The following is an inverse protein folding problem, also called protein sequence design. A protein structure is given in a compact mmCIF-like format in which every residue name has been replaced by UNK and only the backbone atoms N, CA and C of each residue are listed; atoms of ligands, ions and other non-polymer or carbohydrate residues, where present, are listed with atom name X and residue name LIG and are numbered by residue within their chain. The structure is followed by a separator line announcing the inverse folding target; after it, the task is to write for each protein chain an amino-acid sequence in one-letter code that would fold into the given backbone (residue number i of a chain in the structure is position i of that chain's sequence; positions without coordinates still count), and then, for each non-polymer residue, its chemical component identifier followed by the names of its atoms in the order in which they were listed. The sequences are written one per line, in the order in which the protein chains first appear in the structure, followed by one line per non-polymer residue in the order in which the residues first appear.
data_IF_488082011580
#
_entry.id   IF_488082011580
#
_cell.length_a   1.000
_cell.length_b   1.000
_cell.length_c   1.000
_cell.angle_alpha   90.00
_cell.angle_beta   90.00
_cell.angle_gamma   90.00
#
_symmetry.space_group_name_H-M   'P 1'
#
loop_
_entity.id
_entity.type
_entity.pdbx_description
1 polymer ?
#
# COMPACT_ATOMS: atom_id res chain seq x y z
N UNK A 1 4.45 -10.13 12.19
CA UNK A 1 5.50 -10.80 11.51
C UNK A 1 5.90 -9.52 10.70
N UNK A 2 5.46 -8.73 10.09
CA UNK A 2 6.34 -7.43 9.24
C UNK A 2 6.58 -6.26 10.23
N UNK A 3 5.89 -5.93 11.19
CA UNK A 3 5.73 -4.30 11.69
C UNK A 3 5.68 -3.85 10.43
N UNK A 4 4.97 -3.76 9.57
CA UNK A 4 5.11 -2.72 8.11
C UNK A 4 4.05 -3.21 7.67
N UNK A 5 2.96 -2.43 6.54
CA UNK A 5 2.76 -2.78 5.08
C UNK A 5 3.64 -2.28 3.87
N UNK A 6 3.11 -2.63 2.90
CA UNK A 6 3.93 -2.03 1.62
C UNK A 6 3.93 -1.01 1.48
N UNK A 7 3.48 0.06 1.97
CA UNK A 7 3.66 1.46 2.03
C UNK A 7 4.68 1.78 3.48
N UNK A 8 4.09 1.47 4.50
CA UNK A 8 5.41 1.10 5.47
C UNK A 8 6.94 1.19 4.99
N UNK A 9 6.79 -0.39 4.39
CA UNK A 9 7.86 -0.60 4.11
C UNK A 9 8.68 -0.40 2.93
N UNK A 10 7.78 -0.61 2.01
CA UNK A 10 8.17 0.11 0.55
C UNK A 10 8.70 1.48 0.34
N UNK A 11 7.71 2.46 0.88
CA UNK A 11 7.85 3.62 0.76
C UNK A 11 8.15 4.56 1.64
N UNK A 12 8.03 4.38 3.17
CA UNK A 12 8.92 4.61 4.12
C UNK A 12 10.03 4.31 4.29
N UNK A 13 9.96 3.16 4.12
CA UNK A 13 10.98 2.17 4.60
C UNK A 13 12.64 2.21 3.48
N UNK A 14 12.05 2.19 2.35
CA UNK A 14 12.84 2.33 1.42
C UNK A 14 13.48 3.49 1.11
N UNK A 15 12.64 4.93 1.61
CA UNK A 15 13.29 6.12 1.41
C UNK A 15 14.51 6.44 2.83
N UNK A 16 13.99 5.56 3.66
CA UNK A 16 15.27 5.91 4.97
C UNK A 16 16.43 4.67 4.42
N UNK A 17 16.29 4.18 3.49
CA UNK A 17 17.85 3.32 3.34
C UNK A 17 18.00 1.92 4.23
N UNK A 18 16.66 1.23 4.30
CA UNK A 18 16.47 0.51 5.88
C UNK A 18 16.92 -0.50 5.04
N UNK A 19 18.34 -1.28 5.21
CA UNK A 19 17.97 -2.96 5.16
C UNK A 19 16.98 -4.05 5.06
N UNK A 20 16.18 -3.75 6.56
CA UNK A 20 15.24 -4.62 6.64
C UNK A 20 14.02 -4.85 5.78
N UNK A 21 13.89 -3.28 5.56
CA UNK A 21 12.87 -2.67 4.39
C UNK A 21 13.17 -3.49 3.12
N UNK A 22 14.42 -3.12 2.69
CA UNK A 22 14.76 -3.46 1.21
C UNK A 22 14.01 -5.14 1.23
N UNK A 23 15.22 -6.00 2.29
CA UNK A 23 14.40 -7.20 1.79
C UNK A 23 12.94 -7.89 2.36
N UNK A 24 12.36 -7.42 2.98
CA UNK A 24 11.12 -7.11 3.10
C UNK A 24 10.54 -7.02 1.38
N UNK A 25 10.79 -6.32 0.80
CA UNK A 25 9.80 -5.26 -0.17
C UNK A 25 10.91 -6.51 -1.30
N UNK A 26 11.74 -6.90 -1.53
CA UNK A 26 12.48 -7.97 -2.47
C UNK A 26 11.66 -9.43 -2.04
N UNK A 27 11.47 -9.51 -0.99
CA UNK A 27 10.50 -10.77 -0.44
C UNK A 27 9.14 -11.33 -0.72
N UNK A 28 8.12 -9.47 -0.36
CA UNK A 28 7.05 -9.94 -0.39
C UNK A 28 6.71 -10.20 -2.35
N UNK A 29 7.61 -9.09 -2.96
CA UNK A 29 7.60 -9.35 -4.17
C UNK A 29 7.62 -10.17 -5.63
N UNK A 30 9.03 -10.86 -4.93
CA UNK A 30 8.97 -12.23 -5.23
C UNK A 30 8.20 -13.13 -5.00
N UNK A 31 7.84 -13.53 -4.10
CA UNK A 31 6.73 -14.19 -3.56
C UNK A 31 5.10 -14.06 -4.53
N UNK A 32 4.75 -12.73 -4.95
CA UNK A 32 3.62 -12.21 -5.02
C UNK A 32 3.46 -12.20 -6.81
N UNK A 33 4.66 -12.12 -7.36
CA UNK A 33 4.95 -12.51 -8.72
C UNK A 33 5.41 -13.61 -9.30
N UNK A 34 5.54 -14.75 -7.95
CA UNK A 34 5.80 -16.45 -8.45
C UNK A 34 4.08 -16.64 -8.33
N UNK A 35 3.27 -15.90 -7.12
CA UNK A 35 2.18 -16.66 -7.11
C UNK A 35 1.06 -15.88 -7.93
N UNK A 36 1.41 -14.77 -8.59
CA UNK A 36 0.41 -14.39 -9.42
C UNK A 36 0.94 -14.90 -11.12
N UNK A 37 2.08 -15.74 -11.37
CA UNK A 37 1.85 -16.16 -12.48
C UNK A 37 1.93 -18.22 -11.82
N UNK A 38 1.95 -18.27 -10.99
CA UNK A 38 0.90 -19.76 -10.48
C UNK A 38 -0.54 -19.91 -10.67
N UNK A 39 -0.86 -18.57 -10.29
CA UNK A 39 -2.66 -18.81 -10.57
C UNK A 39 -3.14 -17.98 -11.65
N UNK A 40 -2.08 -17.55 -13.11
CA UNK A 40 -2.06 -17.57 -14.18
C UNK A 40 -2.71 -18.77 -14.86
N UNK A 41 -1.44 -19.48 -14.73
CA UNK A 41 -1.23 -20.75 -15.09
C UNK A 41 -2.90 -21.98 -14.68
N UNK A 42 -3.58 -21.39 -13.37
CA UNK A 42 -4.02 -21.84 -12.67
C UNK A 42 -5.67 -21.89 -13.45
N UNK A 43 -5.60 -20.76 -14.26
CA UNK A 43 -6.60 -20.07 -14.58
C UNK A 43 -7.33 -21.03 -15.76
N UNK A 44 -6.60 -21.85 -16.05
CA UNK A 44 -6.85 -23.05 -17.10
C UNK A 44 -7.81 -24.26 -16.90
N UNK A 45 -8.47 -24.29 -15.13
CA UNK A 45 -9.31 -24.76 -14.20
C UNK A 45 -10.53 -24.14 -14.11
N UNK A 46 -11.72 -25.06 -13.36
CA UNK A 46 -13.39 -24.27 -13.68
C UNK A 46 -13.47 -23.42 -12.62
N UNK A 47 -12.49 -23.42 -11.44
CA UNK A 47 -12.93 -22.59 -10.42
C UNK A 47 -12.03 -20.47 -10.69
N UNK A 48 -12.55 -20.65 -11.92
CA UNK A 48 -11.86 -19.40 -12.69
C UNK A 48 -12.49 -18.14 -11.72
N UNK A 49 -11.82 -17.47 -10.94
CA UNK A 49 -11.73 -15.94 -10.76
C UNK A 49 -12.05 -14.94 -11.64
N UNK A 50 -13.60 -14.20 -12.10
CA UNK A 50 -13.52 -13.62 -13.27
C UNK A 50 -12.86 -12.53 -12.95
N UNK A 51 -11.36 -12.05 -13.91
CA UNK A 51 -10.87 -11.00 -13.64
C UNK A 51 -11.71 -9.93 -14.16
N UNK A 52 -11.95 -9.07 -14.05
CA UNK A 52 -12.75 -7.92 -14.44
C UNK A 52 -12.16 -7.34 -15.85
N UNK A 53 -12.95 -7.04 -16.55
CA UNK A 53 -12.83 -6.22 -18.14
C UNK A 53 -11.52 -5.26 -17.68
N UNK A 54 -10.65 -5.49 -19.18
CA UNK A 54 -9.71 -4.08 -19.15
C UNK A 54 -10.65 -3.01 -19.72
N UNK A 55 -11.55 -1.82 -18.80
CA UNK A 55 -11.66 -0.92 -19.33
C UNK A 55 -10.65 0.35 -19.51
N UNK A 56 -10.52 0.78 -20.79
CA UNK A 56 -10.05 1.51 -21.20
C UNK A 56 -10.61 2.94 -19.94
N UNK A 57 -9.45 3.68 -20.18
CA UNK A 57 -9.81 4.63 -19.16
C UNK A 57 -10.88 6.39 -19.72
N UNK A 58 -11.46 5.96 -19.76
CA UNK A 58 -12.55 7.27 -20.38
C UNK A 58 -12.33 8.46 -20.08
N UNK A 59 -12.34 9.40 -21.13
CA UNK A 59 -12.05 10.96 -20.56
C UNK A 59 -12.67 11.31 -20.01
N UNK A 60 -13.90 10.96 -19.50
CA UNK A 60 -14.91 11.64 -17.78
C UNK A 60 -13.48 10.81 -16.76
N UNK A 61 -13.64 9.76 -16.55
CA UNK A 61 -12.55 9.59 -15.30
C UNK A 61 -10.98 10.66 -15.19
N UNK A 62 -10.58 11.27 -16.14
CA UNK A 62 -9.88 12.37 -16.45
C UNK A 62 -10.11 13.63 -16.43
N UNK A 63 -11.51 13.90 -16.25
CA UNK A 63 -12.25 15.48 -16.15
C UNK A 63 -12.39 15.48 -14.71
N UNK A 64 -13.18 14.06 -14.27
CA UNK A 64 -13.26 13.69 -12.48
C UNK A 64 -12.02 14.33 -11.93
N UNK A 65 -10.66 13.20 -12.33
CA UNK A 65 -9.32 13.27 -11.75
C UNK A 65 -8.75 14.71 -11.24
N UNK A 66 -8.86 15.39 -12.63
CA UNK A 66 -8.41 16.84 -12.37
C UNK A 66 -9.26 18.08 -11.76
N UNK A 67 -10.96 17.82 -11.44
CA UNK A 67 -11.37 18.48 -10.69
C UNK A 67 -11.23 18.18 -9.20
N UNK A 68 -10.73 16.40 -9.12
CA UNK A 68 -10.65 16.62 -7.62
C UNK A 68 -9.09 16.70 -7.12
N UNK A 69 -8.01 16.86 -7.86
CA UNK A 69 -6.85 17.47 -8.09
C UNK A 69 -6.81 18.90 -7.38
N UNK A 70 -7.58 19.93 -8.40
CA UNK A 70 -7.92 21.10 -8.17
C UNK A 70 -8.98 21.12 -7.14
N UNK A 71 -9.77 20.69 -6.60
CA UNK A 71 -10.31 20.67 -5.05
C UNK A 71 -9.68 20.62 -4.09
N UNK A 72 -8.79 19.82 -3.88
CA UNK A 72 -7.56 19.58 -3.22
C UNK A 72 -6.09 20.64 -3.02
N UNK A 73 -6.07 20.69 -4.37
CA UNK A 73 -5.30 21.86 -4.51
C UNK A 73 -5.79 23.77 -3.87
N UNK A 74 -6.57 23.84 -4.21
CA UNK A 74 -7.58 25.04 -3.41
C UNK A 74 -8.61 24.62 -2.08
N UNK A 75 -8.09 23.35 -1.19
CA UNK A 75 -8.48 23.38 -0.26
C UNK A 75 -7.63 23.40 0.65
N UNK A 76 -6.08 23.43 0.42
CA UNK A 76 -4.96 23.38 1.09
C UNK A 76 -4.39 25.03 1.71
N UNK A 77 -4.57 25.95 1.38
CA UNK A 77 -4.77 27.13 2.26
C UNK A 77 -5.52 27.41 3.03
N UNK A 78 -7.16 26.67 3.29
CA UNK A 78 -8.08 26.93 4.01
C UNK A 78 -7.50 25.91 4.85
N UNK A 79 -6.66 24.72 5.00
CA UNK A 79 -6.34 23.71 5.28
C UNK A 79 -5.44 23.84 6.83
N UNK A 80 -4.63 25.16 6.08
CA UNK A 80 -3.59 25.17 6.59
C UNK A 80 -3.71 26.90 7.90
N UNK A 81 -4.95 27.71 7.17
CA UNK A 81 -5.11 28.28 8.12
C UNK A 81 -5.83 27.79 8.98
N UNK A 82 -6.41 27.12 9.31
CA UNK A 82 -7.50 26.56 10.24
C UNK A 82 -6.15 25.91 11.49
N UNK A 83 -5.48 25.20 10.46
CA UNK A 83 -4.16 24.14 11.35
C UNK A 83 -3.89 25.46 11.98
N UNK A 84 -3.22 26.04 12.12
CA UNK A 84 -2.83 27.26 12.68
C UNK A 84 -3.30 27.63 14.60
N UNK A 85 -4.56 27.24 14.80
CA UNK A 85 -5.22 27.56 16.05
C UNK A 85 -4.89 26.61 16.51
N UNK A 86 -4.90 25.22 16.54
CA UNK A 86 -4.64 23.73 17.05
C UNK A 86 -4.00 22.68 16.69
N UNK A 87 -3.32 22.26 17.86
CA UNK A 87 -2.31 21.19 17.64
C UNK A 87 -3.01 19.65 16.52
N UNK A 88 -4.67 19.70 17.96
CA UNK A 88 -4.91 18.29 17.38
C UNK A 88 -5.92 18.30 16.06
N UNK A 89 -5.91 19.56 16.01
CA UNK A 89 -7.01 20.16 14.27
C UNK A 89 -6.35 20.27 13.60
N UNK A 90 -4.92 20.60 13.62
CA UNK A 90 -3.62 20.28 12.41
C UNK A 90 -3.86 18.60 12.27
N UNK A 91 -3.53 17.92 13.00
CA UNK A 91 -3.38 16.36 12.57
C UNK A 91 -4.23 16.18 12.17
N UNK A 92 -5.47 16.01 12.83
CA UNK A 92 -6.63 15.36 11.71
C UNK A 92 -6.87 16.08 10.00
N UNK A 93 -6.37 17.11 10.35
CA UNK A 93 -7.08 17.65 8.93
C UNK A 93 -5.28 17.14 8.19
N UNK A 94 -4.49 17.22 8.75
CA UNK A 94 -3.39 16.81 7.48
C UNK A 94 -3.52 15.21 7.09
N UNK A 95 -3.71 14.29 8.24
CA UNK A 95 -4.39 13.16 8.02
C UNK A 95 -5.60 12.98 6.84
N UNK A 96 -6.65 13.49 6.87
CA UNK A 96 -8.03 13.93 6.18
C UNK A 96 -7.52 13.76 5.14
N UNK A 97 -6.75 15.24 5.03
CA UNK A 97 -6.11 15.59 3.75
C UNK A 97 -4.94 14.49 2.72
N UNK A 98 -3.75 14.05 4.01
CA UNK A 98 -3.16 12.93 2.83
C UNK A 98 -4.39 11.30 2.45
N UNK A 99 -4.83 11.29 3.07
CA UNK A 99 -5.59 10.23 2.85
C UNK A 99 -6.74 10.34 1.39
N UNK A 100 -7.24 11.73 1.65
CA UNK A 100 -7.95 12.42 0.04
C UNK A 100 -7.05 12.05 -0.90
N UNK A 101 -6.11 12.57 -0.71
CA UNK A 101 -4.99 12.81 -1.86
C UNK A 101 -4.59 11.24 -2.47
N UNK A 102 -4.47 10.66 -1.26
CA UNK A 102 -3.66 9.03 -1.39
C UNK A 102 -5.27 8.39 -2.31
N UNK A 103 -6.13 8.33 -1.90
CA UNK A 103 -7.38 7.94 -2.56
C UNK A 103 -7.79 8.04 -3.92
N UNK A 104 -7.56 10.07 -4.21
CA UNK A 104 -7.70 10.08 -5.25
C UNK A 104 -6.45 9.93 -6.27
N UNK A 105 -5.35 9.59 -5.95
CA UNK A 105 -4.23 8.78 -6.44
C UNK A 105 -4.28 7.69 -7.32
N UNK A 106 -4.59 7.00 -6.19
CA UNK A 106 -5.24 5.16 -6.23
C UNK A 106 -6.06 5.16 -7.47
N UNK A 107 -7.11 5.96 -7.58
CA UNK A 107 -8.33 6.05 -7.91
C UNK A 107 -7.94 6.76 -9.77
N UNK A 108 -7.17 7.44 -9.85
CA UNK A 108 -6.20 8.18 -11.04
C UNK A 108 -5.45 7.10 -11.87
N UNK A 109 -4.92 6.54 -10.75
CA UNK A 109 -3.69 5.40 -11.04
C UNK A 109 -4.17 3.62 -11.56
N UNK A 110 -5.60 3.87 -11.72
CA UNK A 110 -6.33 3.12 -12.05
C UNK A 110 -5.85 2.00 -11.09
N UNK A 111 -5.27 2.02 -10.11
CA UNK A 111 -4.70 0.68 -9.19
C UNK A 111 -5.98 0.11 -8.38
N UNK A 112 -7.48 0.72 -8.38
CA UNK A 112 -8.21 0.17 -7.59
C UNK A 112 -9.17 -0.96 -9.00
N UNK A 113 -8.60 -1.05 -9.76
CA UNK A 113 -8.71 -2.24 -10.67
C UNK A 113 -7.88 -3.61 -10.49
N UNK A 114 -8.13 -4.56 -10.19
CA UNK A 114 -7.29 -5.81 -9.86
C UNK A 114 -6.62 -6.38 -10.73
N UNK A 115 -7.23 -5.99 -12.14
CA UNK A 115 -6.79 -6.34 -13.62
C UNK A 115 -5.34 -5.28 -13.84
N UNK A 116 -5.12 -4.35 -13.50
CA UNK A 116 -4.32 -3.28 -13.36
C UNK A 116 -2.92 -3.93 -12.65
N UNK A 117 -3.22 -4.66 -11.53
CA UNK A 117 -2.42 -5.27 -10.60
C UNK A 117 -1.79 -6.60 -11.08
N UNK A 118 -2.83 -7.73 -11.15
CA UNK A 118 -2.37 -9.14 -12.00
C UNK A 118 -1.87 -8.52 -13.27
N UNK A 119 -1.76 -7.84 -14.17
CA UNK A 119 -1.04 -7.56 -15.43
C UNK A 119 0.44 -7.28 -15.02
N UNK A 120 0.62 -5.91 -13.75
CA UNK A 120 1.89 -5.32 -13.34
C UNK A 120 2.53 -6.80 -12.74
N UNK A 121 2.39 -7.88 -12.90
CA UNK A 121 2.99 -8.56 -11.89
C UNK A 121 3.05 -9.86 -12.90
N UNK A 122 2.49 -10.25 -14.15
CA UNK A 122 2.67 -10.90 -15.01
C UNK A 122 3.98 -10.83 -15.77
N UNK A 123 4.66 -11.83 -16.41
CA UNK A 123 5.78 -11.41 -17.21
C UNK A 123 5.17 -11.90 -18.92
N UNK A 124 4.17 -12.06 -18.65
CA UNK A 124 3.57 -12.29 -19.97
C UNK A 124 2.56 -10.63 -21.00
N UNK A 125 2.32 -10.12 -19.77
CA UNK A 125 1.90 -9.22 -20.70
C UNK A 125 1.69 -8.02 -19.29
N UNK A 126 3.06 -6.97 -19.47
CA UNK A 126 3.40 -6.22 -18.49
C UNK A 126 2.90 -5.10 -18.59
N UNK A 127 2.14 -4.44 -18.14
CA UNK A 127 1.43 -3.21 -17.44
C UNK A 127 2.40 -2.33 -16.83
N UNK A 128 2.88 -1.23 -17.46
CA UNK A 128 4.21 -0.41 -16.50
C UNK A 128 3.29 0.27 -15.32
N UNK A 129 2.14 0.35 -15.09
CA UNK A 129 1.65 2.01 -14.28
C UNK A 129 1.64 1.35 -12.79
N UNK A 130 1.55 0.24 -12.78
CA UNK A 130 1.76 0.28 -10.92
C UNK A 130 3.25 0.35 -10.77
N UNK A 131 4.50 0.08 -11.55
CA UNK A 131 5.86 0.13 -11.34
C UNK A 131 5.76 2.05 -11.59
N UNK A 132 5.27 2.72 -12.33
CA UNK A 132 5.48 4.31 -12.40
C UNK A 132 4.81 5.05 -11.53
N UNK A 133 3.60 4.11 -10.74
CA UNK A 133 3.29 5.15 -9.65
C UNK A 133 3.84 4.55 -8.43
N UNK A 134 4.32 3.47 -8.13
CA UNK A 134 5.13 2.93 -7.09
C UNK A 134 5.98 3.58 -6.96
N UNK A 135 6.93 4.08 -8.27
CA UNK A 135 8.34 4.25 -8.20
C UNK A 135 8.26 5.96 -7.97
N UNK A 136 6.89 6.93 -8.24
CA UNK A 136 6.69 8.23 -8.34
C UNK A 136 6.26 8.71 -7.27
N UNK A 137 5.45 7.48 -6.36
CA UNK A 137 5.28 7.39 -5.12
C UNK A 137 6.45 7.74 -4.21
N UNK A 138 7.26 6.78 -4.29
CA UNK A 138 8.57 6.25 -3.77
C UNK A 138 9.70 7.40 -3.78
N UNK A 139 9.81 8.46 -5.47
CA UNK A 139 10.42 9.40 -5.62
C UNK A 139 10.54 10.85 -4.92
N UNK A 140 8.67 11.13 -4.92
CA UNK A 140 7.89 12.01 -4.06
C UNK A 140 8.64 11.67 -2.32
N UNK A 141 8.84 10.63 -1.84
CA UNK A 141 8.52 10.97 -0.84
C UNK A 141 9.97 10.04 -0.51
N UNK A 142 11.17 9.82 -1.22
CA UNK A 142 12.72 10.12 -1.33
C UNK A 142 12.84 11.22 -1.04
N UNK A 143 12.29 12.43 -2.00
CA UNK A 143 13.25 13.94 -2.09
C UNK A 143 12.55 14.44 -1.11
N UNK A 144 11.60 14.47 -0.44
CA UNK A 144 10.50 14.84 0.73
C UNK A 144 11.11 14.76 1.93
N UNK A 145 11.09 13.21 2.04
CA UNK A 145 12.63 12.41 3.24
C UNK A 145 14.37 12.86 3.33
N UNK A 146 14.66 13.16 2.06
CA UNK A 146 15.83 13.60 2.18
C UNK A 146 16.18 15.39 2.00
N UNK A 147 14.95 16.28 2.40
CA UNK A 147 15.04 17.61 2.47
C UNK A 147 14.63 17.77 3.89
N UNK A 148 13.87 17.12 4.38
CA UNK A 148 14.07 16.95 5.65
C UNK A 148 14.75 16.49 6.70
N UNK A 149 15.51 15.93 6.32
CA UNK A 149 16.83 15.12 7.17
C UNK A 149 17.76 16.28 6.90
N UNK A 150 18.10 17.37 5.24
CA UNK A 150 18.86 18.07 5.70
C UNK A 150 18.82 19.68 6.59
N UNK A 151 17.55 19.61 6.65
CA UNK A 151 16.73 20.94 7.59
C UNK A 151 16.63 20.14 9.16
N UNK A 152 17.02 18.93 9.54
CA UNK A 152 17.21 18.43 10.57
C UNK A 152 15.39 18.82 11.44
N UNK A 153 14.54 19.10 11.06
CA UNK A 153 13.64 19.30 11.85
C UNK A 153 12.40 18.38 12.19
N UNK A 154 12.56 17.28 11.76
CA UNK A 154 12.20 16.32 11.78
C UNK A 154 12.53 14.71 11.86
N UNK A 155 12.48 14.56 13.55
CA UNK A 155 13.29 13.15 13.90
C UNK A 155 12.92 11.89 13.40
N UNK A 156 11.40 11.96 12.89
CA UNK A 156 11.21 10.17 12.32
C UNK A 156 12.13 10.38 10.69
N UNK A 157 12.51 11.90 10.10
CA UNK A 157 12.66 11.58 8.87
C UNK A 157 14.52 10.97 9.12
N UNK A 158 15.60 10.46 10.38
CA UNK A 158 16.58 10.26 10.87
C UNK A 158 16.51 9.02 9.95
N UNK A 159 17.97 8.47 9.63
CA UNK A 159 17.63 7.09 9.20
C UNK A 159 18.27 5.85 10.44
N UNK A 160 17.15 5.16 10.49
CA UNK A 160 16.56 4.64 11.57
C UNK A 160 17.49 3.47 10.93
N UNK A 161 18.91 3.25 11.48
CA UNK A 161 19.82 2.34 11.27
C UNK A 161 19.87 0.74 11.95
N UNK A 162 19.74 0.23 10.81
CA UNK A 162 19.94 -1.48 11.30
C UNK A 162 18.57 -2.22 11.76
N UNK A 163 17.53 -2.32 11.70
CA UNK A 163 16.73 -3.91 12.01
C UNK A 163 17.03 -4.75 11.83
N UNK A 164 17.42 -5.86 12.52
CA UNK A 164 17.74 -7.02 12.20
C UNK A 164 16.84 -7.87 10.70
N UNK A 165 17.31 -8.64 10.37
CA UNK A 165 16.71 -9.74 9.35
C UNK A 165 16.20 -11.07 9.84
N UNK A 166 15.23 -10.53 10.86
CA UNK A 166 14.63 -12.12 11.32
C UNK A 166 14.17 -12.78 10.30
N UNK A 167 14.10 -13.80 10.44
CA UNK A 167 12.80 -15.15 9.71
C UNK A 167 11.99 -15.16 10.01
N UNK A 168 11.13 -14.41 10.74
CA UNK A 168 9.89 -13.88 11.06
C UNK A 168 9.62 -12.74 10.18
N UNK A 169 10.13 -12.01 10.11
CA UNK A 169 9.93 -10.59 9.21
C UNK A 169 9.84 -11.28 7.29
N UNK A 170 10.55 -12.61 7.19
CA UNK A 170 10.65 -12.95 5.60
C UNK A 170 9.58 -14.13 5.50
N UNK A 171 9.77 -14.85 6.67
CA UNK A 171 7.98 -15.38 6.29
C UNK A 171 6.63 -14.63 6.51
N UNK A 172 6.40 -13.40 7.05
CA UNK A 172 5.49 -12.64 6.86
C UNK A 172 5.20 -12.04 5.41
N UNK A 173 6.57 -11.45 5.43
CA UNK A 173 6.54 -10.95 4.02
C UNK A 173 6.01 -11.76 2.83
N UNK A 174 6.69 -12.88 2.59
CA UNK A 174 6.42 -13.82 1.93
C UNK A 174 5.36 -14.63 1.90
N UNK A 175 4.28 -14.80 3.22
CA UNK A 175 2.59 -14.82 3.21
C UNK A 175 1.79 -13.84 2.90
N UNK A 176 2.33 -12.47 2.75
CA UNK A 176 1.58 -11.10 2.35
C UNK A 176 1.89 -11.26 1.04
N UNK A 177 2.74 -11.65 0.35
CA UNK A 177 2.89 -11.85 -1.18
C UNK A 177 2.17 -13.08 -1.53
N UNK A 178 2.37 -13.62 -1.12
CA UNK A 178 1.62 -15.01 -1.48
C UNK A 178 -0.30 -14.64 -1.77
N UNK A 179 -0.49 -13.52 -0.74
CA UNK A 179 -1.84 -13.44 -0.43
C UNK A 179 -2.21 -12.23 -1.50
N UNK A 180 -1.41 -11.53 -1.79
CA UNK A 180 -1.78 -10.54 -2.19
C UNK A 180 -1.87 -10.72 -4.38
N UNK A 181 -0.83 -11.57 -4.24
CA UNK A 181 -0.41 -11.92 -5.76
C UNK A 181 -1.63 -13.20 -6.15
N UNK A 182 -2.09 -13.76 -5.40
CA UNK A 182 -3.61 -14.61 -5.32
C UNK A 182 -5.00 -13.81 -5.12
N UNK A 183 -4.84 -13.15 -4.82
CA UNK A 183 -6.02 -12.11 -4.78
C UNK A 183 -6.33 -10.73 -5.78
N UNK A 184 -4.91 -10.88 -5.97
CA UNK A 184 -4.62 -9.44 -7.01
C UNK A 184 -5.42 -7.65 -6.43
N UNK A 185 -5.32 -7.94 -5.12
CA UNK A 185 -5.91 -6.34 -4.52
C UNK A 185 -4.63 -6.11 -3.91
N UNK A 186 -4.35 -4.67 -3.77
CA UNK A 186 -3.73 -4.42 -2.40
C UNK A 186 -4.29 -4.17 -1.35
N UNK A 187 -3.77 -3.73 -0.25
CA UNK A 187 -4.43 -3.68 0.80
C UNK A 187 -5.43 -1.63 0.23
N UNK A 188 -4.55 -0.85 0.06
CA UNK A 188 -4.82 0.33 -0.15
C UNK A 188 -6.27 0.25 -1.09
N UNK A 189 -5.98 -0.02 -2.27
CA UNK A 189 -6.96 -0.05 -3.48
C UNK A 189 -8.43 -0.96 -2.72
N UNK A 190 -8.05 -1.90 -1.83
CA UNK A 190 -9.13 -2.53 -1.07
C UNK A 190 -9.97 -1.84 -0.32
N UNK A 191 -9.30 -1.03 0.58
CA UNK A 191 -10.37 0.25 1.03
C UNK A 191 -10.88 1.25 0.48
N UNK A 192 -10.27 1.36 -0.30
CA UNK A 192 -10.57 2.31 -1.23
C UNK A 192 -11.66 1.45 -2.31
N UNK A 193 -11.75 0.72 -2.30
CA UNK A 193 -12.85 -0.13 -3.25
C UNK A 193 -14.00 -0.62 -2.40
N UNK A 194 -13.97 -0.72 -0.87
CA UNK A 194 -15.05 -0.89 0.13
C UNK A 194 -15.94 0.38 -0.08
N UNK A 195 -15.29 1.41 -0.18
CA UNK A 195 -15.93 3.14 0.04
C UNK A 195 -16.53 3.07 -1.19
N UNK A 196 -16.15 2.86 -2.21
CA UNK A 196 -16.88 3.40 -3.68
C UNK A 196 -17.70 2.05 -3.74
N UNK A 197 -17.86 0.64 -3.72
CA UNK A 197 -18.93 -0.05 -3.46
C UNK A 197 -19.20 -0.97 -2.20
N UNK A 198 -19.96 0.09 -1.47
CA UNK A 198 -20.58 -0.83 -0.52
C UNK A 198 -21.26 -2.38 -0.05
N UNK A 199 -21.68 -2.29 -1.36
CA UNK A 199 -22.89 -3.60 -1.64
C UNK A 199 -21.69 -5.14 -2.00
N UNK A 200 -20.76 -4.56 -2.55
CA UNK A 200 -19.81 -5.52 -2.85
C UNK A 200 -19.42 -7.10 -1.86
N UNK A 201 -20.25 -7.77 -1.28
CA UNK A 201 -19.99 -8.82 -0.22
C UNK A 201 -18.06 -9.02 -0.41
N UNK A 202 -17.90 -9.62 -1.59
CA UNK A 202 -16.69 -10.57 -2.03
C UNK A 202 -15.79 -9.34 -1.60
N UNK A 203 -15.74 -8.24 -1.60
CA UNK A 203 -14.48 -7.19 -0.97
C UNK A 203 -14.62 -7.13 0.49
N UNK A 204 -15.82 -7.56 1.01
CA UNK A 204 -16.12 -7.45 2.36
C UNK A 204 -15.40 -8.96 3.06
N UNK A 205 -15.61 -9.65 2.04
CA UNK A 205 -15.07 -10.93 2.90
C UNK A 205 -13.40 -10.95 2.20
N UNK A 206 -12.45 -10.58 1.38
CA UNK A 206 -11.51 -10.50 1.11
C UNK A 206 -11.31 -9.45 2.25
N UNK A 207 -11.21 -8.60 2.86
CA UNK A 207 -11.12 -7.17 4.02
C UNK A 207 -11.21 -8.30 5.52
N UNK A 208 -12.37 -9.07 5.27
CA UNK A 208 -12.56 -9.95 6.75
C UNK A 208 -11.19 -11.26 6.69
N UNK A 209 -10.96 -11.68 5.79
CA UNK A 209 -10.11 -12.62 5.73
C UNK A 209 -8.49 -11.77 5.80
N UNK A 210 -8.33 -10.55 5.70
CA UNK A 210 -6.95 -10.20 5.65
C UNK A 210 -7.31 -9.71 7.41
N UNK A 211 -8.03 -9.34 7.76
CA UNK A 211 -8.34 -8.79 9.18
C UNK A 211 -8.29 -10.11 10.08
N UNK A 212 -8.72 -11.30 9.69
CA UNK A 212 -8.65 -12.55 10.51
C UNK A 212 -7.70 -12.88 10.51
N UNK A 213 -6.90 -12.86 9.55
CA UNK A 213 -5.37 -13.23 9.37
C UNK A 213 -4.46 -12.50 10.34
N UNK A 214 -4.88 -11.18 10.60
CA UNK A 214 -4.18 -10.61 11.10
C UNK A 214 -4.10 -11.17 12.65
N UNK A 215 -4.86 -10.96 13.27
CA UNK A 215 -5.84 -11.28 14.64
C UNK A 215 -5.11 -12.74 14.87
N UNK A 216 -5.52 -13.59 13.66
CA UNK A 216 -5.34 -15.06 14.07
C UNK A 216 -3.40 -15.30 13.98
N UNK A 217 -2.68 -14.71 13.43
CA UNK A 217 -1.27 -14.58 13.46
C UNK A 217 -0.88 -13.90 14.89
N UNK A 218 -1.58 -12.70 15.40
CA UNK A 218 -1.66 -12.09 16.60
C UNK A 218 -2.21 -13.05 17.61
N UNK A 219 -2.65 -14.56 17.60
CA UNK A 219 -3.22 -15.61 19.16
C UNK A 219 -2.08 -16.39 18.83
N UNK A 220 -2.00 -17.00 17.38
CA UNK A 220 -0.80 -18.09 17.21
C UNK A 220 0.55 -17.42 18.57
N UNK A 221 0.63 -15.90 17.76
CA UNK A 221 1.93 -15.88 18.29
C UNK A 221 2.49 -15.29 19.92
N UNK A 222 1.17 -15.02 20.44
CA UNK A 222 1.17 -14.24 21.36
C UNK A 222 1.06 -15.60 22.58
N UNK A 223 0.61 -16.79 22.36
CA UNK A 223 0.89 -18.36 23.15
C UNK A 223 2.43 -18.81 23.10
N UNK A 224 3.18 -18.43 22.39
CA UNK A 224 4.16 -18.71 22.34
C UNK A 224 5.19 -17.45 23.54
N UNK A 225 5.09 -16.68 24.00
CA UNK A 225 5.34 -16.05 24.96
C UNK A 225 6.42 -15.29 24.27
N UNK A 226 6.51 -15.00 22.71
CA UNK A 226 7.24 -13.67 21.74
C UNK A 226 6.76 -12.34 22.25
N UNK A 227 7.16 -11.64 23.70
CA UNK A 227 6.86 -10.14 23.67
C UNK A 227 7.34 -9.59 22.11
N UNK A 228 5.65 -8.74 21.60
CA UNK A 228 5.57 -8.43 20.55
C UNK A 228 5.96 -7.00 20.89
N UNK A 229 6.06 -5.91 22.20
CA UNK A 229 6.32 -4.66 22.21
C UNK A 229 7.81 -4.48 23.02
N UNK A 230 8.76 -5.25 23.28
CA UNK A 230 10.03 -5.20 23.20
C UNK A 230 10.88 -4.88 21.74
N UNK A 231 10.48 -4.92 20.91
CA UNK A 231 11.33 -4.45 19.83
C UNK A 231 11.67 -2.52 19.92
N UNK A 232 11.66 -2.25 21.36
CA UNK A 232 12.18 -1.04 21.41
C UNK A 232 13.24 -0.59 22.03
N UNK A 233 14.33 -1.26 21.37
CA UNK A 233 15.66 -0.19 21.75
C UNK A 233 16.31 -0.81 19.88
#
# INVERSE_FOLDING_TARGET
LANGCTSGHGLCGLSRFSKRSFVAVCTFMSCAIATATISSVLQGSPLSFSLAPIVASSPEVFHFAKVCGFGLLSALPGMLYISNSNLQLREICMGTWSGLCFGCGLTFGGMVRPSVIATALSPTIFNPTLWVLFGSALFTTLFWYQIARFQGTVPEARVVSGGVVDGRLVCGAALFGVGWGMTGMCPGPLICGLGAFPTALSLFGVFGGVSAGFWGAKLLFDRNNINFFDAKK
#
